data_IF_818292191232
#
_entry.id   IF_818292191232
#
_cell.length_a   1.000
_cell.length_b   1.000
_cell.length_c   1.000
_cell.angle_alpha   90.00
_cell.angle_beta   90.00
_cell.angle_gamma   90.00
#
_symmetry.space_group_name_H-M   'P 1'
#
loop_
_entity.id
_entity.type
_entity.pdbx_description
1 polymer ?
#
# COMPACT_ATOMS: atom_id res chain seq x y z
N UNK A 1 5.94 -2.47 -1.06
CA UNK A 1 6.25 -2.62 -0.04
C UNK A 1 4.51 -2.97 0.58
N UNK A 2 3.56 -3.89 0.06
CA UNK A 2 1.73 -3.90 0.68
C UNK A 2 1.88 -4.41 2.02
N UNK A 3 1.46 -3.86 3.13
CA UNK A 3 0.89 -3.86 4.24
C UNK A 3 -0.70 -4.83 4.78
N UNK A 4 -0.75 -5.45 4.85
CA UNK A 4 -2.11 -6.74 5.36
C UNK A 4 -3.14 -6.24 6.01
N UNK A 5 -1.94 -5.65 7.43
CA UNK A 5 -2.76 -5.28 8.49
C UNK A 5 -1.61 -4.26 9.55
N UNK A 6 -1.82 -3.51 10.57
CA UNK A 6 -0.92 -3.03 11.85
C UNK A 6 -2.39 -2.89 12.64
N UNK A 7 -1.49 -2.02 14.01
CA UNK A 7 -2.18 -1.94 15.03
C UNK A 7 -3.37 -1.09 15.16
N UNK A 8 -3.77 -0.52 14.08
CA UNK A 8 -4.74 0.41 13.84
C UNK A 8 -5.77 0.11 11.94
N UNK A 9 -5.28 -0.49 11.67
CA UNK A 9 -6.43 -1.15 10.59
C UNK A 9 -5.80 -2.54 10.20
N UNK A 10 -6.74 -3.07 8.79
CA UNK A 10 -6.84 -4.32 8.30
C UNK A 10 -7.15 -3.64 6.98
N UNK A 11 -6.58 -3.70 6.30
CA UNK A 11 -6.41 -3.18 4.81
C UNK A 11 -7.72 -3.53 4.38
N UNK A 12 -8.46 -3.04 3.32
CA UNK A 12 -9.64 -3.31 2.11
C UNK A 12 -8.91 -4.93 1.83
N UNK A 13 -9.31 -6.40 1.95
CA UNK A 13 -8.95 -7.47 1.12
C UNK A 13 -9.12 -7.61 -0.38
N UNK A 14 -10.14 -6.73 -0.95
CA UNK A 14 -10.34 -7.01 -2.37
C UNK A 14 -9.25 -5.52 -3.21
N UNK A 15 -9.17 -4.41 -2.24
CA UNK A 15 -8.46 -3.34 -3.21
C UNK A 15 -7.10 -4.06 -3.02
N UNK A 16 -5.93 -4.52 -2.13
CA UNK A 16 -5.14 -5.54 -1.78
C UNK A 16 -4.53 -6.36 -2.80
N UNK A 17 -5.62 -7.50 -2.84
CA UNK A 17 -5.63 -8.30 -4.22
C UNK A 17 -5.66 -7.58 -5.26
N UNK A 18 -6.09 -6.81 -5.95
CA UNK A 18 -6.13 -6.19 -6.85
C UNK A 18 -4.70 -5.57 -7.36
N UNK A 19 -4.72 -4.84 -6.28
CA UNK A 19 -3.02 -4.06 -6.73
C UNK A 19 -1.83 -5.30 -6.95
N UNK A 20 -1.80 -6.21 -5.66
CA UNK A 20 -0.67 -7.67 -5.86
C UNK A 20 -0.81 -7.95 -7.76
N UNK A 21 -2.32 -8.63 -7.76
CA UNK A 21 -2.58 -8.96 -9.03
C UNK A 21 -2.20 -7.62 -10.38
N UNK A 22 -2.07 -6.43 -10.40
CA UNK A 22 -1.70 -5.26 -11.00
C UNK A 22 -0.55 -5.66 -11.20
N UNK A 23 0.48 -5.49 -10.30
CA UNK A 23 1.72 -5.78 -9.73
C UNK A 23 2.24 -7.09 -10.42
N UNK A 24 2.06 -8.33 -10.65
CA UNK A 24 1.94 -9.61 -11.02
C UNK A 24 1.87 -9.04 -12.46
N UNK A 25 1.01 -9.03 -12.82
CA UNK A 25 0.97 -8.64 -14.33
C UNK A 25 1.83 -7.65 -15.30
N UNK A 26 1.94 -6.87 -14.34
CA UNK A 26 2.97 -5.49 -15.12
C UNK A 26 4.62 -5.77 -14.62
N UNK A 27 5.09 -7.15 -13.75
CA UNK A 27 6.26 -7.37 -13.47
C UNK A 27 6.74 -7.27 -12.09
N UNK A 28 5.86 -5.77 -11.73
CA UNK A 28 6.80 -5.37 -10.69
C UNK A 28 6.89 -6.00 -9.08
N UNK A 29 8.18 -5.78 -8.84
CA UNK A 29 8.03 -6.83 -7.60
C UNK A 29 7.71 -6.25 -6.41
N UNK A 30 6.71 -6.65 -5.57
CA UNK A 30 6.15 -6.32 -4.39
C UNK A 30 6.30 -7.14 -3.54
N UNK A 31 6.39 -7.12 -1.97
CA UNK A 31 6.80 -7.08 -0.66
C UNK A 31 6.32 -7.53 0.06
N UNK A 32 4.65 -8.40 0.37
CA UNK A 32 3.81 -8.58 1.11
C UNK A 32 4.18 -8.25 3.10
N UNK A 33 3.39 -7.80 4.00
CA UNK A 33 3.87 -7.70 4.77
C UNK A 33 3.31 -7.14 5.86
N UNK A 34 3.03 -7.62 7.22
CA UNK A 34 2.65 -7.32 8.50
C UNK A 34 3.29 -6.84 9.62
N UNK A 35 2.57 -6.16 10.05
CA UNK A 35 3.42 -5.31 11.34
C UNK A 35 2.01 -5.57 12.86
N UNK A 36 3.00 -5.76 13.59
CA UNK A 36 2.83 -5.88 15.30
C UNK A 36 2.95 -4.68 15.95
N UNK A 37 3.19 -3.71 15.65
CA UNK A 37 3.74 -2.50 16.17
C UNK A 37 3.42 -0.83 14.81
N UNK A 38 3.09 0.23 15.40
CA UNK A 38 3.12 1.23 14.74
C UNK A 38 2.35 1.42 13.82
N UNK A 39 0.77 2.51 13.49
CA UNK A 39 0.04 2.94 12.45
C UNK A 39 0.45 3.82 11.50
N UNK A 40 -0.71 4.17 10.62
CA UNK A 40 -0.42 4.83 10.11
C UNK A 40 -1.64 5.92 9.72
N UNK A 41 -1.39 6.38 8.65
CA UNK A 41 -2.85 7.69 8.33
C UNK A 41 -4.28 6.63 7.61
N UNK A 42 -4.05 5.36 7.34
CA UNK A 42 -4.94 4.51 7.17
C UNK A 42 -5.81 4.45 8.76
N UNK A 43 -5.11 4.48 9.40
CA UNK A 43 -6.13 4.45 10.68
C UNK A 43 -7.49 5.23 10.38
N UNK A 44 -7.05 6.84 10.24
CA UNK A 44 -8.22 7.30 10.09
C UNK A 44 -8.87 7.82 8.74
N UNK A 45 -8.40 7.34 7.62
CA UNK A 45 -8.91 7.61 6.07
C UNK A 45 -9.82 6.35 6.30
N UNK A 46 -9.54 5.11 6.30
CA UNK A 46 -10.53 3.72 6.13
C UNK A 46 -11.77 4.03 7.18
N UNK A 47 -11.78 4.40 7.67
CA UNK A 47 -13.01 5.08 8.72
C UNK A 47 -14.00 6.23 8.80
N UNK A 48 -13.51 6.91 7.95
CA UNK A 48 -14.03 8.40 6.99
C UNK A 48 -15.13 8.02 6.76
N UNK A 49 -16.41 9.28 6.52
CA UNK A 49 -17.58 9.16 5.86
C UNK A 49 -18.21 8.11 5.70
N UNK A 50 -18.68 6.68 5.11
CA UNK A 50 -19.14 5.73 5.26
C UNK A 50 -18.12 4.44 5.18
N UNK A 51 -16.96 4.82 5.41
CA UNK A 51 -15.63 3.99 5.02
C UNK A 51 -15.11 4.24 3.52
N UNK A 52 -13.70 4.17 3.80
CA UNK A 52 -13.20 4.79 2.09
C UNK A 52 -12.28 3.27 2.44
N UNK A 53 -12.32 2.25 1.23
CA UNK A 53 -11.23 1.32 0.75
C UNK A 53 -9.93 1.79 0.69
N UNK A 54 -8.94 1.66 1.61
CA UNK A 54 -7.58 1.62 1.80
C UNK A 54 -6.47 1.14 2.19
N UNK A 55 -5.45 0.84 1.15
CA UNK A 55 -4.17 0.10 1.33
C UNK A 55 -3.40 0.72 2.10
N UNK A 56 -2.00 0.45 2.33
CA UNK A 56 -0.97 0.91 2.66
C UNK A 56 0.11 0.42 2.07
N UNK A 57 0.42 1.28 1.34
CA UNK A 57 1.84 0.97 0.61
C UNK A 57 3.20 1.83 1.37
N UNK A 58 4.19 1.27 1.48
CA UNK A 58 5.50 1.64 2.00
C UNK A 58 6.51 1.49 1.10
N UNK A 59 7.63 1.91 1.28
CA UNK A 59 9.31 1.75 0.77
C UNK A 59 10.19 1.08 1.96
N UNK A 60 10.39 0.51 1.63
CA UNK A 60 11.49 -0.53 3.01
C UNK A 60 12.58 0.74 3.59
N UNK A 61 12.67 0.84 4.40
CA UNK A 61 13.27 1.68 5.08
C UNK A 61 14.07 1.28 6.53
N UNK A 62 15.53 1.34 6.26
CA UNK A 62 16.83 0.86 7.31
C UNK A 62 16.61 2.65 8.38
N UNK A 63 16.53 2.36 9.59
CA UNK A 63 16.69 3.32 10.48
C UNK A 63 15.63 4.48 10.33
N UNK A 64 14.33 3.83 9.89
CA UNK A 64 13.29 5.43 10.20
C UNK A 64 12.80 5.95 11.65
N UNK A 65 12.52 7.18 11.50
CA UNK A 65 13.01 8.04 12.96
C UNK A 65 14.51 8.18 13.66
N UNK A 66 15.74 8.11 12.92
CA UNK A 66 16.43 8.86 13.08
C UNK A 66 17.39 9.75 12.41
N UNK A 67 18.21 10.47 12.52
CA UNK A 67 18.81 11.47 12.05
C UNK A 67 18.80 11.47 10.51
N UNK A 68 19.33 10.19 9.99
CA UNK A 68 19.10 9.64 8.60
C UNK A 68 18.81 8.29 8.10
N UNK A 69 17.71 7.67 7.11
CA UNK A 69 17.15 7.13 6.66
C UNK A 69 18.35 6.30 5.27
N UNK A 70 17.81 4.80 5.78
CA UNK A 70 18.57 4.23 4.32
C UNK A 70 17.82 3.48 4.19
N UNK A 71 17.19 3.73 2.19
CA UNK A 71 16.57 3.05 1.39
C UNK A 71 16.80 2.51 0.00
N UNK A 72 16.40 2.02 -0.85
CA UNK A 72 17.47 1.24 -1.99
C UNK A 72 16.24 2.50 -2.96
N UNK A 73 17.07 2.70 -4.12
CA UNK A 73 17.06 3.34 -5.17
C UNK A 73 15.47 2.87 -5.69
N UNK A 74 16.09 1.49 -5.61
CA UNK A 74 15.58 0.47 -6.23
C UNK A 74 13.56 0.57 -6.16
N UNK A 75 13.57 0.29 -4.88
CA UNK A 75 12.28 0.04 -3.77
C UNK A 75 11.74 0.97 -4.41
N UNK A 76 11.98 2.65 -4.18
CA UNK A 76 11.20 4.16 -4.73
C UNK A 76 10.96 3.67 -6.28
N UNK A 77 11.65 3.30 -7.14
CA UNK A 77 11.40 3.31 -8.02
C UNK A 77 10.18 2.57 -8.54
N UNK A 78 10.03 1.23 -8.25
CA UNK A 78 8.70 0.11 -8.17
C UNK A 78 7.66 0.93 -7.42
N UNK A 79 7.99 1.14 -6.48
CA UNK A 79 6.86 2.09 -5.45
C UNK A 79 6.19 3.41 -6.22
N UNK A 80 7.00 3.56 -6.76
CA UNK A 80 6.15 5.00 -8.06
C UNK A 80 5.77 4.13 -9.27
N UNK A 81 6.25 3.38 -10.28
CA UNK A 81 6.00 2.61 -11.32
C UNK A 81 4.47 1.75 -10.64
N UNK A 82 4.14 1.31 -9.34
CA UNK A 82 2.90 0.85 -9.13
C UNK A 82 1.89 1.53 -8.59
N UNK A 83 2.37 2.74 -7.47
CA UNK A 83 1.53 3.68 -7.72
C UNK A 83 0.78 4.35 -8.55
N UNK A 84 1.31 4.70 -9.95
CA UNK A 84 0.78 5.10 -11.31
C UNK A 84 0.05 4.00 -12.14
N UNK A 85 0.48 2.99 -11.61
CA UNK A 85 -0.23 1.53 -12.66
C UNK A 85 -1.80 1.94 -12.12
N UNK A 86 -1.69 1.63 -10.27
CA UNK A 86 -2.48 2.04 -9.90
C UNK A 86 -3.56 2.95 -9.91
N UNK A 87 -3.11 4.14 -10.34
CA UNK A 87 -4.39 6.00 -10.40
C UNK A 87 -4.50 5.15 -11.81
N UNK A 88 -4.23 4.83 -12.93
CA UNK A 88 -3.89 4.43 -14.00
C UNK A 88 -4.95 3.73 -14.44
N UNK A 89 -5.14 2.74 -13.56
CA UNK A 89 -5.95 1.50 -13.71
C UNK A 89 -7.57 1.61 -13.17
N UNK A 90 -7.81 2.47 -12.03
CA UNK A 90 -8.66 2.76 -10.59
C UNK A 90 -9.32 3.69 -12.18
N UNK A 91 -10.57 2.76 -12.32
CA UNK A 91 -12.05 3.45 -12.56
C UNK A 91 -13.49 3.64 -11.62
N UNK A 92 -14.34 3.86 -11.98
CA UNK A 92 -15.51 3.70 -11.41
C UNK A 92 -15.90 2.01 -10.66
N UNK A 93 -15.96 1.39 -12.02
CA UNK A 93 -16.19 0.00 -11.68
C UNK A 93 -15.73 -0.79 -10.95
N UNK A 94 -14.10 -0.75 -10.87
CA UNK A 94 -13.33 -1.25 -9.97
C UNK A 94 -13.56 -0.67 -8.91
N UNK A 95 -13.82 0.39 -8.59
CA UNK A 95 -13.56 1.03 -7.14
C UNK A 95 -14.95 0.61 -6.33
N UNK A 96 -15.77 0.04 -7.30
CA UNK A 96 -17.32 -0.17 -6.68
C UNK A 96 -17.49 -1.89 -6.17
N UNK A 97 -16.37 -2.31 -6.86
CA UNK A 97 -15.92 -3.93 -6.67
C UNK A 97 -15.43 -4.06 -4.98
N UNK A 98 -14.77 -3.30 -4.57
CA UNK A 98 -14.29 -3.53 -3.86
C UNK A 98 -15.08 -3.67 -2.21
#
# INVERSE_FOLDING_TARGET
MLRHIDVSMITNPRFQRFVLELAEEKGIPVQESVRSGGGTNGALIHISNRGVPCIVMGIPVRYAHTHNGISTYFDYECAVKLAVEIIEKLDKDIIESF
#
